data_IF_021093900209
#
_entry.id   IF_021093900209
#
_cell.length_a   1.000
_cell.length_b   1.000
_cell.length_c   1.000
_cell.angle_alpha   90.00
_cell.angle_beta   90.00
_cell.angle_gamma   90.00
#
_symmetry.space_group_name_H-M   'P 1'
#
loop_
_entity.id
_entity.type
_entity.pdbx_description
1 polymer ?
#
# COMPACT_ATOMS: atom_id res chain seq x y z
N UNK A 1 22.59 -8.79 13.93
CA UNK A 1 23.43 -10.05 13.78
C UNK A 1 22.66 -10.81 14.65
N UNK A 2 23.42 -11.63 14.93
CA UNK A 2 23.53 -12.66 15.79
C UNK A 2 24.22 -12.67 17.56
N UNK A 3 23.57 -12.90 18.51
CA UNK A 3 24.51 -12.80 19.81
C UNK A 3 24.50 -14.24 20.65
N UNK A 4 25.88 -14.59 21.26
CA UNK A 4 26.00 -15.71 21.99
C UNK A 4 25.06 -15.96 22.64
N UNK A 5 24.17 -15.44 22.87
CA UNK A 5 22.96 -15.76 24.22
C UNK A 5 21.85 -16.06 22.85
N UNK A 6 21.80 -16.40 21.92
CA UNK A 6 20.91 -16.92 20.84
C UNK A 6 19.81 -15.68 20.33
N UNK A 7 19.51 -14.93 20.22
CA UNK A 7 19.03 -13.49 20.09
C UNK A 7 20.16 -13.24 18.64
N UNK A 8 19.13 -12.88 18.08
CA UNK A 8 19.20 -12.20 16.77
C UNK A 8 18.46 -10.98 16.16
N UNK A 9 18.97 -9.85 15.59
CA UNK A 9 18.41 -8.85 14.73
C UNK A 9 18.73 -8.51 13.79
N UNK A 10 17.68 -8.00 13.07
CA UNK A 10 17.90 -7.26 11.94
C UNK A 10 16.82 -6.26 11.48
N UNK A 11 17.04 -5.03 10.96
CA UNK A 11 16.62 -3.68 11.21
C UNK A 11 16.49 -3.09 9.82
N UNK A 12 15.86 -2.58 8.89
CA UNK A 12 15.89 -1.53 8.05
C UNK A 12 14.59 -0.46 8.11
N UNK A 13 15.23 0.90 8.27
CA UNK A 13 14.21 1.99 7.90
C UNK A 13 15.12 2.73 6.76
N UNK A 14 13.58 2.94 6.08
CA UNK A 14 14.19 3.57 4.31
C UNK A 14 12.58 4.83 3.81
N UNK A 15 13.71 5.91 3.80
CA UNK A 15 12.60 7.00 3.20
C UNK A 15 12.92 7.30 1.22
N UNK A 16 12.20 6.88 0.60
CA UNK A 16 12.16 8.15 -0.33
C UNK A 16 10.79 9.23 -0.84
N UNK A 17 11.51 10.00 -1.80
CA UNK A 17 10.34 10.77 -2.41
C UNK A 17 11.39 11.25 -3.60
N UNK A 18 10.30 11.95 -4.50
CA UNK A 18 10.12 12.53 -5.71
C UNK A 18 9.37 12.46 -6.95
N UNK A 19 9.36 13.40 -8.00
CA UNK A 19 8.69 13.60 -9.09
C UNK A 19 8.66 11.91 -9.42
N UNK A 20 7.56 11.60 -10.69
CA UNK A 20 7.58 10.67 -11.38
C UNK A 20 7.85 11.16 -12.97
N UNK A 21 7.62 10.06 -13.99
CA UNK A 21 7.73 10.26 -15.28
C UNK A 21 6.97 11.34 -15.52
N UNK A 22 5.65 11.64 -15.25
CA UNK A 22 4.80 12.29 -15.62
C UNK A 22 4.82 14.08 -14.92
N UNK A 23 4.29 14.44 -15.61
CA UNK A 23 4.01 16.09 -14.71
C UNK A 23 2.76 15.83 -13.49
N UNK A 24 3.21 16.42 -12.63
CA UNK A 24 2.36 16.09 -11.44
C UNK A 24 1.76 14.78 -11.14
N UNK A 25 3.16 14.29 -10.68
CA UNK A 25 3.18 12.39 -10.28
C UNK A 25 4.54 12.64 -9.08
N UNK A 26 4.36 13.41 -8.18
CA UNK A 26 5.04 13.32 -6.94
C UNK A 26 4.51 12.26 -5.91
N UNK A 27 5.69 11.87 -5.35
CA UNK A 27 5.13 10.91 -4.24
C UNK A 27 6.48 10.39 -3.05
N UNK A 28 5.85 10.02 -2.24
CA UNK A 28 7.23 9.74 -1.03
C UNK A 28 6.33 8.57 -0.23
N UNK A 29 7.18 7.85 0.47
CA UNK A 29 7.04 6.60 1.10
C UNK A 29 8.07 6.38 1.94
N UNK A 30 7.43 5.27 3.18
CA UNK A 30 8.87 4.52 4.09
C UNK A 30 8.90 3.32 4.00
N UNK A 31 10.30 2.68 4.17
CA UNK A 31 9.74 1.25 4.50
C UNK A 31 10.66 0.96 5.90
N UNK A 32 10.03 -0.07 6.64
CA UNK A 32 9.89 -0.41 7.72
C UNK A 32 10.06 -1.64 8.11
N UNK A 33 11.47 -2.51 8.84
CA UNK A 33 11.32 -4.20 8.38
C UNK A 33 12.09 -4.12 9.88
N UNK A 34 11.65 -4.91 10.64
CA UNK A 34 12.65 -5.63 11.97
C UNK A 34 12.14 -6.84 11.76
N UNK A 35 13.38 -7.84 12.66
CA UNK A 35 13.33 -9.10 12.97
C UNK A 35 13.73 -9.01 14.23
N UNK A 36 13.47 -9.82 14.90
CA UNK A 36 13.56 -10.26 16.29
C UNK A 36 14.04 -11.94 16.16
N UNK A 37 15.09 -12.86 16.53
CA UNK A 37 14.73 -14.25 16.34
C UNK A 37 15.40 -14.26 17.53
N UNK A 38 15.08 -15.56 17.93
CA UNK A 38 15.26 -16.11 19.60
C UNK A 38 15.73 -17.60 19.45
N UNK A 39 16.86 -17.99 19.10
CA UNK A 39 17.34 -19.45 19.26
C UNK A 39 16.95 -20.17 21.48
N UNK A 40 16.03 -20.77 20.88
CA UNK A 40 15.99 -21.08 23.00
C UNK A 40 16.62 -21.99 23.51
N UNK A 41 16.41 -22.99 22.05
CA UNK A 41 17.58 -24.07 22.48
C UNK A 41 17.85 -24.81 20.95
N UNK A 42 18.68 -26.15 20.65
CA UNK A 42 18.76 -26.65 19.74
C UNK A 42 17.51 -27.18 19.30
N UNK A 43 15.73 -27.15 19.43
CA UNK A 43 15.16 -27.93 19.04
C UNK A 43 14.37 -26.75 18.71
N UNK A 44 14.17 -25.19 19.67
CA UNK A 44 13.20 -24.54 19.43
C UNK A 44 13.94 -23.12 18.66
N UNK A 45 13.21 -22.37 17.85
CA UNK A 45 13.88 -21.29 17.23
C UNK A 45 12.32 -20.57 16.86
N UNK A 46 12.60 -19.41 17.43
CA UNK A 46 11.37 -18.16 17.01
C UNK A 46 12.07 -17.01 16.21
N UNK A 47 11.08 -16.35 15.40
CA UNK A 47 11.30 -15.49 14.72
C UNK A 47 10.13 -14.05 14.85
N UNK A 48 10.28 -13.28 15.23
CA UNK A 48 9.35 -11.72 14.87
C UNK A 48 9.60 -11.36 14.13
N UNK A 49 8.95 -11.19 12.97
CA UNK A 49 8.86 -10.28 11.59
C UNK A 49 8.01 -9.20 11.91
N UNK A 50 7.92 -7.98 11.67
CA UNK A 50 7.21 -6.67 11.54
C UNK A 50 7.91 -6.24 9.85
N UNK A 51 6.83 -5.50 9.60
CA UNK A 51 7.48 -5.12 7.92
C UNK A 51 5.96 -4.20 7.31
N UNK A 52 6.18 -2.85 6.92
CA UNK A 52 5.55 -2.82 6.38
C UNK A 52 6.09 -0.93 5.48
N UNK A 53 5.34 -0.13 4.44
CA UNK A 53 5.79 0.66 3.58
C UNK A 53 4.39 1.70 3.34
N UNK A 54 4.39 2.46 4.01
CA UNK A 54 3.53 3.69 4.21
C UNK A 54 3.77 4.30 2.83
N UNK A 55 3.26 5.07 1.82
CA UNK A 55 3.42 5.82 1.01
C UNK A 55 1.90 5.97 0.36
N UNK A 56 2.48 7.13 -0.53
CA UNK A 56 1.42 7.91 -1.23
C UNK A 56 1.90 8.53 -2.59
N UNK A 57 1.40 8.60 -3.51
CA UNK A 57 2.46 9.52 -4.67
C UNK A 57 0.63 10.18 -5.44
N UNK A 58 0.98 10.85 -6.79
CA UNK A 58 -0.10 11.32 -7.51
C UNK A 58 0.11 10.46 -8.55
N UNK A 59 -0.71 10.35 -9.22
CA UNK A 59 -1.44 9.44 -10.53
C UNK A 59 -1.37 10.19 -11.64
N UNK A 60 -0.78 9.73 -12.62
CA UNK A 60 -1.14 9.95 -14.28
C UNK A 60 -1.57 8.39 -14.91
N UNK A 61 -2.84 8.53 -15.51
CA UNK A 61 -3.70 7.55 -16.18
C UNK A 61 -2.83 7.70 -17.51
N UNK A 62 -3.36 6.56 -18.79
CA UNK A 62 -2.62 6.53 -20.05
C UNK A 62 -3.75 7.36 -20.83
N UNK A 63 -3.30 8.12 -21.33
CA UNK A 63 -3.75 9.33 -23.17
C UNK A 63 -3.90 8.35 -23.99
N UNK A 64 -4.50 9.43 -24.85
CA UNK A 64 -4.06 8.58 -26.16
C UNK A 64 -3.21 9.10 -27.16
N UNK A 65 -2.25 8.41 -27.66
CA UNK A 65 -1.25 8.79 -28.65
C UNK A 65 -1.52 10.29 -28.67
N UNK A 66 -2.73 10.62 -30.09
CA UNK A 66 -2.67 11.67 -30.19
C UNK A 66 -2.53 13.00 -29.38
N UNK A 67 -3.10 12.86 -27.53
CA UNK A 67 -2.94 13.97 -27.10
C UNK A 67 -1.32 13.62 -26.67
N UNK A 68 -0.66 12.56 -26.54
CA UNK A 68 0.63 12.34 -26.26
C UNK A 68 1.88 13.35 -27.31
N UNK A 69 1.21 13.25 -28.73
CA UNK A 69 1.77 13.95 -29.63
C UNK A 69 1.54 15.51 -29.66
N UNK A 70 0.05 15.55 -29.45
CA UNK A 70 -0.28 17.49 -29.11
C UNK A 70 0.72 17.87 -28.32
N UNK A 71 0.27 17.08 -26.43
CA UNK A 71 0.55 17.86 -25.18
C UNK A 71 2.15 17.03 -24.72
N UNK A 72 2.73 16.39 -25.48
CA UNK A 72 3.64 15.76 -24.78
C UNK A 72 3.95 14.45 -23.95
N UNK A 73 4.79 13.93 -23.87
CA UNK A 73 4.65 12.28 -23.36
C UNK A 73 4.44 12.30 -21.77
N UNK A 74 4.99 13.69 -21.12
CA UNK A 74 4.60 14.28 -19.60
C UNK A 74 3.65 14.57 -19.35
N UNK A 75 2.63 14.96 -20.50
CA UNK A 75 1.55 15.35 -20.03
C UNK A 75 0.32 14.19 -19.40
N UNK A 76 0.22 15.00 -17.98
CA UNK A 76 -1.01 14.56 -17.37
C UNK A 76 -2.10 15.75 -16.91
N UNK A 77 -3.10 15.01 -16.46
CA UNK A 77 -4.41 15.84 -17.01
C UNK A 77 -5.58 15.76 -15.33
N UNK A 78 -4.97 15.15 -14.54
CA UNK A 78 -5.27 14.88 -13.12
C UNK A 78 -5.04 16.23 -12.18
N UNK A 79 -4.31 16.78 -12.22
CA UNK A 79 -3.87 18.29 -11.41
C UNK A 79 -4.45 19.52 -11.93
N UNK A 80 -4.32 20.46 -11.46
CA UNK A 80 -4.31 21.42 -11.60
C UNK A 80 -3.95 22.48 -10.24
N UNK A 81 -4.14 23.84 -10.66
CA UNK A 81 -4.31 24.80 -9.34
C UNK A 81 -5.38 25.60 -8.91
N UNK A 82 -5.55 25.79 -7.50
CA UNK A 82 -6.50 26.78 -6.68
C UNK A 82 -5.06 27.90 -6.59
N UNK A 83 -5.46 29.57 -7.17
CA UNK A 83 -4.49 29.96 -7.45
C UNK A 83 -3.19 29.59 -7.25
N UNK A 84 -1.87 29.90 -6.45
CA UNK A 84 -0.94 29.22 -6.43
C UNK A 84 -0.94 27.81 -5.89
N UNK A 85 -1.47 27.46 -5.19
CA UNK A 85 -1.56 25.66 -4.64
C UNK A 85 -1.63 24.77 -5.29
N UNK A 86 -0.97 23.63 -5.73
CA UNK A 86 -1.01 22.78 -6.47
C UNK A 86 -2.16 21.74 -5.81
N UNK A 87 -2.89 21.31 -6.18
CA UNK A 87 -3.81 19.93 -6.37
C UNK A 87 -3.99 18.90 -7.17
N UNK A 88 -4.67 17.61 -6.85
CA UNK A 88 -4.17 16.51 -7.38
C UNK A 88 -5.72 15.77 -7.45
N UNK A 89 -6.30 15.24 -8.36
CA UNK A 89 -7.70 15.13 -8.15
C UNK A 89 -7.36 13.40 -7.82
N UNK A 90 -5.88 12.68 -8.54
CA UNK A 90 -5.52 10.89 -8.44
C UNK A 90 -4.46 11.18 -7.47
N UNK A 91 -4.84 10.88 -6.40
CA UNK A 91 -3.90 10.32 -5.34
C UNK A 91 -4.09 9.09 -5.01
N UNK A 92 -2.87 8.17 -4.82
CA UNK A 92 -3.00 6.40 -4.37
C UNK A 92 -2.26 6.57 -3.28
N UNK A 93 -2.59 6.08 -1.72
CA UNK A 93 -2.00 6.28 -1.01
C UNK A 93 -2.31 4.41 0.21
N UNK A 94 -1.10 4.15 0.72
CA UNK A 94 -1.38 3.06 1.40
C UNK A 94 -0.87 3.13 2.82
N UNK A 95 -0.90 1.84 3.37
CA UNK A 95 -0.52 1.51 4.42
C UNK A 95 -0.61 -0.39 4.78
N UNK A 96 -0.18 -1.00 4.59
CA UNK A 96 -0.24 -2.79 4.86
C UNK A 96 0.84 -3.45 5.53
N UNK A 97 0.75 -3.48 6.83
CA UNK A 97 2.15 -3.68 7.39
C UNK A 97 1.76 -5.46 7.89
N UNK A 98 2.78 -5.85 7.98
CA UNK A 98 2.74 -7.55 7.66
C UNK A 98 3.17 -7.73 9.49
N UNK A 99 3.05 -8.65 10.14
CA UNK A 99 3.57 -9.22 11.68
C UNK A 99 3.73 -10.78 11.69
N UNK A 100 4.72 -11.54 11.43
CA UNK A 100 4.41 -12.71 12.06
C UNK A 100 5.58 -13.05 13.19
N UNK A 101 4.33 -14.22 13.79
CA UNK A 101 5.53 -14.93 14.80
C UNK A 101 5.37 -16.21 13.73
N UNK A 102 7.04 -16.59 13.50
CA UNK A 102 7.45 -18.14 13.25
C UNK A 102 7.86 -18.51 14.51
N UNK A 103 7.64 -20.17 14.32
CA UNK A 103 7.97 -20.75 15.15
C UNK A 103 8.47 -22.04 14.37
N UNK A 104 10.40 -22.36 14.80
CA UNK A 104 10.65 -23.36 13.68
C UNK A 104 10.88 -24.88 15.36
N UNK A 105 10.48 -26.26 14.81
CA UNK A 105 10.46 -27.33 15.65
C UNK A 105 11.05 -27.93 15.46
N UNK A 106 12.25 -28.83 15.73
CA UNK A 106 13.40 -30.01 15.40
C UNK A 106 12.79 -30.68 16.60
N UNK A 107 12.03 -31.55 15.98
CA UNK A 107 11.01 -32.77 16.66
C UNK A 107 12.61 -33.62 17.26
N UNK A 108 12.98 -34.49 16.06
CA UNK A 108 14.01 -35.05 16.38
C UNK A 108 15.08 -35.24 14.72
N UNK A 109 16.00 -35.59 14.76
CA UNK A 109 16.98 -35.92 13.44
C UNK A 109 16.19 -35.96 12.14
N UNK A 110 14.98 -36.66 12.48
CA UNK A 110 14.36 -36.59 10.86
C UNK A 110 13.08 -35.91 10.52
N UNK A 111 12.38 -35.23 11.36
CA UNK A 111 11.38 -34.52 11.51
C UNK A 111 11.25 -33.36 12.20
N UNK A 112 10.58 -32.17 11.36
CA UNK A 112 10.13 -30.65 12.08
C UNK A 112 9.09 -30.57 11.71
N UNK A 113 8.62 -29.42 12.46
CA UNK A 113 7.29 -28.70 12.92
C UNK A 113 7.61 -26.97 12.59
N UNK A 114 7.32 -26.58 11.45
CA UNK A 114 7.56 -25.05 11.14
C UNK A 114 6.12 -24.66 11.21
N UNK A 115 6.03 -23.03 11.95
CA UNK A 115 4.80 -22.77 12.53
C UNK A 115 4.69 -21.17 12.20
N UNK A 116 3.70 -20.57 11.68
CA UNK A 116 3.91 -18.86 11.06
C UNK A 116 2.18 -18.49 11.85
N UNK A 117 2.26 -17.51 13.11
CA UNK A 117 1.21 -17.18 12.92
C UNK A 117 1.15 -16.03 12.16
N UNK A 118 0.17 -15.62 11.60
CA UNK A 118 0.73 -14.34 10.67
C UNK A 118 -0.45 -13.08 10.92
N UNK A 119 -0.41 -11.80 11.12
CA UNK A 119 -1.69 -10.89 10.86
C UNK A 119 -1.00 -9.64 10.08
N UNK A 120 -1.93 -9.40 9.43
CA UNK A 120 -1.92 -8.33 8.35
C UNK A 120 -3.40 -6.97 8.61
N UNK A 121 -2.96 -5.57 9.10
CA UNK A 121 -3.75 -4.43 8.73
C UNK A 121 -3.73 -4.10 7.56
N UNK A 122 -4.62 -3.59 7.02
CA UNK A 122 -4.41 -2.78 5.84
C UNK A 122 -5.24 -1.57 5.42
N UNK A 123 -4.95 -0.13 5.56
CA UNK A 123 -5.53 0.56 4.86
C UNK A 123 -5.30 1.72 3.75
N UNK A 124 -5.93 1.71 2.78
CA UNK A 124 -5.53 2.75 1.78
C UNK A 124 -6.26 3.32 0.84
N UNK A 125 -5.96 4.07 -0.03
CA UNK A 125 -7.40 4.29 -1.19
C UNK A 125 -6.30 5.13 -2.43
N UNK A 126 -7.83 5.28 -3.28
CA UNK A 126 -7.21 6.10 -4.68
C UNK A 126 -8.10 7.12 -4.39
N UNK A 127 -7.79 8.87 -4.39
CA UNK A 127 -8.61 9.24 -4.68
C UNK A 127 -9.53 9.91 -5.85
N UNK A 128 -10.42 10.58 -6.26
CA UNK A 128 -11.12 10.39 -7.76
C UNK A 128 -12.03 11.79 -7.29
N UNK A 129 -12.55 12.40 -8.43
CA UNK A 129 -13.71 13.47 -8.73
C UNK A 129 -15.45 12.35 -8.43
N UNK A 130 -15.90 13.39 -8.12
CA UNK A 130 -17.38 12.85 -8.29
C UNK A 130 -18.20 14.59 -8.60
N UNK A 131 -18.92 13.88 -9.52
CA UNK A 131 -19.31 15.47 -9.89
C UNK A 131 -18.71 15.72 -11.21
N UNK A 132 -19.19 17.15 -11.98
CA UNK A 132 -18.68 17.74 -13.60
C UNK A 132 -16.73 18.15 -13.07
N UNK A 133 -15.74 18.10 -13.97
CA UNK A 133 -14.31 18.93 -13.73
C UNK A 133 -15.10 20.12 -14.56
N UNK A 134 -14.45 21.03 -14.19
CA UNK A 134 -14.22 22.22 -14.82
C UNK A 134 -12.25 22.00 -15.55
N UNK A 135 -12.10 22.56 -16.72
CA UNK A 135 -10.72 22.31 -17.56
C UNK A 135 -10.57 23.66 -17.90
N UNK A 136 -9.12 24.33 -17.50
CA UNK A 136 -8.22 25.06 -18.60
C UNK A 136 -8.48 24.52 -19.95
N UNK A 137 -7.89 25.42 -21.13
CA UNK A 137 -7.98 25.49 -22.24
C UNK A 137 -6.96 24.14 -22.55
N UNK A 138 -5.71 24.22 -22.11
CA UNK A 138 -4.70 23.37 -21.77
C UNK A 138 -4.81 21.89 -21.26
N UNK A 139 -6.46 21.54 -21.24
CA UNK A 139 -7.00 20.78 -19.96
C UNK A 139 -6.40 20.11 -18.77
N UNK A 140 -5.98 20.99 -17.84
CA UNK A 140 -5.64 20.89 -16.34
C UNK A 140 -7.23 21.19 -15.86
N UNK A 141 -7.10 20.62 -14.47
CA UNK A 141 -8.05 20.72 -13.87
C UNK A 141 -8.00 22.33 -13.74
N UNK A 142 -9.52 22.95 -13.64
CA UNK A 142 -9.87 24.57 -12.78
C UNK A 142 -10.38 24.65 -11.56
N UNK A 143 -9.26 24.42 -10.64
CA UNK A 143 -9.96 24.59 -9.33
C UNK A 143 -10.50 25.70 -9.13
N UNK A 144 -10.02 26.93 -9.70
CA UNK A 144 -10.51 28.18 -9.20
C UNK A 144 -11.99 28.66 -9.88
N UNK A 145 -12.08 28.12 -11.43
CA UNK A 145 -13.61 27.76 -11.56
C UNK A 145 -14.75 27.03 -10.85
N UNK A 146 -13.77 25.38 -10.39
CA UNK A 146 -15.02 24.58 -9.94
C UNK A 146 -15.25 25.32 -8.23
N UNK A 147 -14.42 25.82 -7.53
CA UNK A 147 -14.62 26.46 -6.55
C UNK A 147 -15.78 27.37 -7.01
N UNK A 148 -15.74 28.39 -7.33
CA UNK A 148 -16.54 29.66 -8.30
C UNK A 148 -17.85 28.75 -8.11
N UNK A 149 -18.15 27.50 -9.22
CA UNK A 149 -18.89 26.79 -9.62
C UNK A 149 -19.51 26.41 -8.17
N UNK A 150 -19.29 25.87 -7.19
CA UNK A 150 -19.85 24.94 -6.12
C UNK A 150 -20.13 25.99 -5.33
N UNK A 151 -19.79 27.29 -4.91
CA UNK A 151 -20.10 27.94 -4.29
C UNK A 151 -21.38 29.18 -5.17
N UNK A 152 -21.93 29.27 -6.35
CA UNK A 152 -22.71 29.35 -6.52
C UNK A 152 -23.85 28.44 -6.63
N UNK A 153 -23.43 27.13 -6.92
CA UNK A 153 -24.92 26.03 -6.73
C UNK A 153 -24.85 25.79 -5.72
N UNK A 154 -24.38 25.85 -4.29
CA UNK A 154 -24.50 26.09 -2.85
C UNK A 154 -25.70 26.70 -2.66
N UNK A 155 -25.96 28.07 -3.41
CA UNK A 155 -27.45 28.66 -2.60
C UNK A 155 -28.98 27.93 -3.21
N UNK A 156 -28.58 27.13 -4.11
CA UNK A 156 -30.36 26.46 -4.71
C UNK A 156 -30.30 24.93 -4.26
N UNK A 157 -30.20 24.50 -2.69
CA UNK A 157 -30.72 23.48 -2.01
C UNK A 157 -29.49 22.92 -1.41
N UNK A 158 -28.19 23.86 -1.13
CA UNK A 158 -27.04 23.50 0.23
C UNK A 158 -26.02 22.23 -0.08
N UNK A 159 -25.75 21.50 -1.10
CA UNK A 159 -25.91 20.36 -1.23
C UNK A 159 -24.09 20.42 -1.97
N UNK A 160 -22.90 20.65 -1.89
CA UNK A 160 -22.00 20.41 -2.84
C UNK A 160 -21.93 19.29 -3.04
N UNK A 161 -21.61 19.19 -4.78
CA UNK A 161 -21.78 17.41 -5.18
C UNK A 161 -22.03 17.16 -6.26
N UNK A 162 -21.86 16.10 -6.84
CA UNK A 162 -22.33 15.30 -7.99
C UNK A 162 -23.78 15.69 -8.29
N UNK A 163 -24.90 15.23 -7.34
CA UNK A 163 -26.28 15.42 -7.67
C UNK A 163 -26.84 17.00 -8.02
N UNK A 164 -26.11 17.83 -8.05
CA UNK A 164 -26.13 18.48 -8.84
C UNK A 164 -25.26 19.60 -9.80
N UNK A 165 -24.23 18.60 -9.86
CA UNK A 165 -23.30 19.21 -11.23
C UNK A 165 -21.88 19.50 -10.37
N UNK A 166 -22.05 20.40 -8.97
CA UNK A 166 -20.71 20.30 -8.51
C UNK A 166 -19.72 19.43 -8.40
N UNK A 167 -18.60 19.85 -7.81
CA UNK A 167 -17.41 18.44 -8.24
C UNK A 167 -16.70 18.34 -6.48
N UNK A 168 -16.86 17.12 -6.09
CA UNK A 168 -15.90 16.84 -4.97
C UNK A 168 -15.38 15.99 -5.01
N UNK A 169 -13.84 15.95 -4.25
CA UNK A 169 -12.86 14.92 -4.50
C UNK A 169 -13.47 14.06 -3.19
N UNK A 170 -13.34 12.81 -3.57
CA UNK A 170 -13.79 11.35 -2.83
C UNK A 170 -12.72 10.82 -2.98
N UNK A 171 -12.57 9.71 -1.81
CA UNK A 171 -11.74 8.41 -1.78
C UNK A 171 -12.46 7.42 -1.82
N UNK A 172 -11.85 6.13 -2.71
CA UNK A 172 -12.07 4.42 -2.58
C UNK A 172 -11.24 4.44 -1.62
N UNK A 173 -11.85 4.02 -0.36
CA UNK A 173 -11.07 3.18 0.72
C UNK A 173 -10.63 1.77 0.52
N UNK A 174 -9.68 1.14 0.73
CA UNK A 174 -9.85 -0.47 1.18
C UNK A 174 -9.11 -0.71 2.41
N UNK A 175 -10.04 -1.39 3.00
CA UNK A 175 -9.55 -1.75 4.58
C UNK A 175 -9.30 -3.01 4.65
N UNK A 176 -8.70 -4.00 5.26
CA UNK A 176 -8.31 -5.02 5.74
C UNK A 176 -8.47 -5.32 6.96
N UNK A 177 -8.59 -6.69 7.75
CA UNK A 177 -7.54 -7.34 8.93
C UNK A 177 -8.04 -8.78 8.77
N UNK A 178 -6.39 -9.30 8.34
CA UNK A 178 -6.31 -10.38 8.13
C UNK A 178 -5.29 -11.37 9.39
N UNK A 179 -6.21 -12.93 9.70
CA UNK A 179 -5.35 -13.34 11.05
C UNK A 179 -5.11 -14.94 9.81
N UNK A 180 -3.92 -15.28 10.57
CA UNK A 180 -3.90 -16.72 9.91
C UNK A 180 -2.65 -17.49 10.64
N UNK A 181 -2.91 -18.66 10.42
CA UNK A 181 -1.88 -19.99 11.18
C UNK A 181 -1.67 -20.37 10.01
N UNK A 182 0.10 -20.40 9.18
CA UNK A 182 0.30 -21.81 8.34
C UNK A 182 1.16 -22.50 9.22
N UNK A 183 1.15 -23.89 9.28
CA UNK A 183 1.92 -24.97 9.52
C UNK A 183 2.08 -26.41 9.16
N UNK A 184 3.52 -26.28 9.06
CA UNK A 184 3.96 -27.72 7.86
C UNK A 184 4.71 -28.81 9.14
N UNK A 185 4.34 -29.93 9.04
CA UNK A 185 4.79 -30.93 9.25
C UNK A 185 5.90 -31.80 8.28
N UNK A 186 6.54 -31.97 8.52
CA UNK A 186 8.31 -32.38 7.34
C UNK A 186 8.55 -33.92 8.28
N UNK A 187 8.62 -35.24 7.70
CA UNK A 187 9.63 -36.14 8.42
C UNK A 187 10.02 -37.33 7.95
N UNK A 188 11.30 -37.87 7.79
CA UNK A 188 11.94 -39.00 6.73
C UNK A 188 11.59 -40.03 7.28
N UNK A 189 11.00 -40.75 6.07
CA UNK A 189 10.38 -42.07 6.45
C UNK A 189 11.25 -43.06 6.02
N UNK A 190 12.26 -42.96 5.33
CA UNK A 190 13.21 -43.47 4.73
C UNK A 190 14.53 -42.60 4.49
N UNK A 191 15.34 -43.20 4.07
CA UNK A 191 16.32 -42.69 3.00
C UNK A 191 15.81 -42.39 1.83
N UNK A 192 15.49 -42.79 1.18
CA UNK A 192 14.66 -42.24 -0.61
C UNK A 192 13.12 -41.68 0.16
N UNK A 193 12.87 -41.61 0.76
CA UNK A 193 11.06 -41.15 1.19
C UNK A 193 10.80 -40.17 2.35
N UNK A 194 10.85 -38.68 2.18
CA UNK A 194 9.91 -37.87 2.96
C UNK A 194 8.54 -37.92 2.66
N UNK A 195 8.12 -37.35 3.94
CA UNK A 195 6.44 -37.17 4.15
C UNK A 195 6.43 -35.82 4.45
N UNK A 196 5.02 -34.75 3.77
CA UNK A 196 4.67 -33.52 4.28
C UNK A 196 3.69 -33.78 4.12
N UNK A 197 3.41 -32.82 5.49
CA UNK A 197 2.02 -32.29 5.65
C UNK A 197 1.40 -30.78 5.95
N UNK A 198 0.87 -29.81 5.70
CA UNK A 198 0.45 -28.43 5.81
C UNK A 198 -1.21 -27.97 6.52
N UNK A 199 -0.95 -27.22 7.03
CA UNK A 199 -2.66 -26.48 7.00
C UNK A 199 -2.94 -25.19 6.62
N UNK A 200 -3.35 -24.12 6.38
CA UNK A 200 -3.77 -22.91 6.34
C UNK A 200 -5.11 -22.48 6.55
N UNK A 201 -5.19 -21.83 7.85
CA UNK A 201 -6.21 -21.41 8.34
C UNK A 201 -6.09 -19.92 8.33
N UNK A 202 -7.24 -19.41 8.05
CA UNK A 202 -7.52 -17.68 8.13
C UNK A 202 -8.61 -17.11 7.97
N UNK A 203 -8.65 -15.84 8.32
CA UNK A 203 -9.73 -15.15 8.54
C UNK A 203 -9.78 -13.59 8.42
#
# INVERSE_FOLDING_TARGET
GEKDNGWSTSMLLTHWQGDGYADGTFGQGQTYFLSLGYKMNDKHNFNFLMTGAPQWHDQNFTKSIATYLERGRKYNNNYGYYGDQYLTERRNFYHKPVFNLNWDFTIDEKSSLSTVLYASTGNGGGTGNRGNRIRTEDGYIDYDAIYAYNLSTSGAGGAYGAAEGGYVTRSSMNMHNWFGLVTNYETELSDNLSFNVGADLRT
#
